data_IF_009784592903
#
_entry.id   IF_009784592903
#
_cell.length_a   1.000
_cell.length_b   1.000
_cell.length_c   1.000
_cell.angle_alpha   90.00
_cell.angle_beta   90.00
_cell.angle_gamma   90.00
#
_symmetry.space_group_name_H-M   'P 1'
#
loop_
_entity.id
_entity.type
_entity.pdbx_description
1 polymer ?
#
# COMPACT_ATOMS: atom_id res chain seq x y z
N UNK A 1 31.86 13.05 48.32
CA UNK A 1 33.12 14.27 48.76
C UNK A 1 32.86 15.52 47.16
N UNK A 2 32.88 17.01 47.84
CA UNK A 2 32.11 17.66 47.32
C UNK A 2 33.20 18.63 46.79
N UNK A 3 33.73 19.04 45.12
CA UNK A 3 34.35 20.38 45.15
C UNK A 3 33.42 21.10 43.99
N UNK A 4 33.13 22.24 44.98
CA UNK A 4 32.59 23.58 44.45
C UNK A 4 34.02 24.46 43.85
N UNK A 5 33.68 25.06 42.38
CA UNK A 5 34.52 25.82 41.98
C UNK A 5 33.76 26.72 41.87
N UNK A 6 33.70 28.12 42.56
CA UNK A 6 33.22 29.27 41.88
C UNK A 6 34.10 30.08 40.89
N UNK A 7 33.54 30.59 39.66
CA UNK A 7 34.83 31.35 39.12
C UNK A 7 33.47 33.01 38.91
N UNK A 8 33.81 33.72 39.38
CA UNK A 8 33.30 35.42 38.97
C UNK A 8 33.16 35.58 37.42
N UNK A 9 32.28 36.60 37.56
CA UNK A 9 31.72 37.34 36.13
C UNK A 9 32.65 38.07 35.72
N UNK A 10 32.02 38.26 34.25
CA UNK A 10 32.55 39.92 33.38
C UNK A 10 30.94 40.05 32.96
N UNK A 11 30.83 41.10 33.14
CA UNK A 11 29.91 42.04 32.58
C UNK A 11 29.75 42.71 31.22
N UNK A 12 29.27 41.93 30.06
CA UNK A 12 29.56 42.82 28.76
C UNK A 12 28.26 42.59 28.28
N UNK A 13 27.25 43.49 28.09
CA UNK A 13 26.00 43.11 27.23
C UNK A 13 26.47 43.11 26.31
N UNK A 14 26.33 41.90 25.29
CA UNK A 14 25.68 41.93 24.16
C UNK A 14 24.15 41.35 23.64
N UNK A 15 23.42 42.10 23.54
CA UNK A 15 22.28 41.30 23.22
C UNK A 15 21.88 40.46 21.95
N UNK A 16 22.27 39.18 22.40
CA UNK A 16 22.27 38.25 21.67
C UNK A 16 20.76 37.85 20.97
N UNK A 17 20.69 38.40 19.99
CA UNK A 17 19.23 38.04 19.61
C UNK A 17 19.16 36.56 19.67
N UNK A 18 17.97 36.13 20.43
CA UNK A 18 17.68 35.02 20.53
C UNK A 18 17.23 33.97 19.51
N UNK A 19 17.76 33.33 18.89
CA UNK A 19 17.53 32.60 17.44
C UNK A 19 15.80 31.84 17.78
N UNK A 20 15.12 32.12 17.41
CA UNK A 20 13.47 31.35 17.41
C UNK A 20 13.56 30.22 17.59
N UNK A 21 13.38 29.65 18.49
CA UNK A 21 13.13 27.92 18.79
C UNK A 21 12.20 27.69 17.73
N UNK A 22 12.33 26.05 17.47
CA UNK A 22 11.41 25.68 16.58
C UNK A 22 9.83 25.55 16.72
N UNK A 23 9.74 26.01 18.09
CA UNK A 23 8.38 25.98 18.68
C UNK A 23 7.49 27.36 18.62
N UNK A 24 8.20 28.35 18.20
CA UNK A 24 7.78 29.86 18.04
C UNK A 24 7.65 29.52 16.49
N UNK A 25 7.83 29.01 15.96
CA UNK A 25 7.10 28.77 13.91
C UNK A 25 5.64 28.60 14.13
N UNK A 26 4.97 29.53 14.66
CA UNK A 26 3.59 29.10 14.19
C UNK A 26 3.62 29.20 12.52
N UNK A 27 3.41 28.20 11.75
CA UNK A 27 3.00 27.92 10.58
C UNK A 27 1.92 29.01 10.23
N UNK A 28 1.32 28.94 9.25
CA UNK A 28 -0.20 29.92 9.48
C UNK A 28 -0.78 28.26 8.45
N UNK A 29 -2.14 28.44 9.18
CA UNK A 29 -2.98 27.04 9.07
C UNK A 29 -2.75 26.84 7.73
N UNK A 30 -2.68 25.36 7.10
CA UNK A 30 -2.56 25.06 5.76
C UNK A 30 -4.41 25.35 5.36
N UNK A 31 -4.47 25.97 4.14
CA UNK A 31 -5.85 26.19 3.83
C UNK A 31 -6.22 24.34 3.59
N UNK A 32 -7.45 24.94 4.29
CA UNK A 32 -8.21 23.06 4.40
C UNK A 32 -8.59 23.06 3.04
N UNK A 33 -8.11 21.79 2.51
CA UNK A 33 -9.12 20.98 1.36
C UNK A 33 -10.01 21.50 1.23
N UNK A 34 -10.03 21.60 -0.06
CA UNK A 34 -11.49 21.35 -0.89
C UNK A 34 -12.06 20.51 -1.25
N UNK A 35 -13.53 20.32 -0.03
CA UNK A 35 -13.91 18.95 0.14
C UNK A 35 -15.05 18.74 -1.09
N UNK A 36 -15.55 19.36 -2.03
CA UNK A 36 -16.24 19.20 -3.34
C UNK A 36 -16.12 20.59 -4.05
N UNK A 37 -16.17 19.85 -5.62
CA UNK A 37 -16.06 20.71 -6.90
C UNK A 37 -15.93 19.67 -8.00
N UNK A 38 -15.90 21.27 -8.80
CA UNK A 38 -15.54 20.04 -10.33
C UNK A 38 -13.56 20.72 -10.57
N UNK A 39 -13.38 19.83 -11.66
CA UNK A 39 -12.23 20.05 -11.93
C UNK A 39 -12.33 20.23 -13.74
N UNK A 40 -11.91 20.74 -14.07
CA UNK A 40 -11.49 21.25 -15.99
C UNK A 40 -10.47 20.21 -16.93
N UNK A 41 -11.02 19.39 -17.38
CA UNK A 41 -10.27 17.84 -17.96
C UNK A 41 -10.48 18.52 -19.58
N UNK A 42 -9.46 18.14 -19.87
CA UNK A 42 -9.32 18.44 -21.93
C UNK A 42 -9.45 16.70 -22.19
N UNK A 43 -10.63 16.91 -23.15
CA UNK A 43 -10.94 15.67 -22.91
C UNK A 43 -10.00 14.78 -24.51
N UNK A 44 -9.49 15.67 -24.83
CA UNK A 44 -8.38 15.04 -25.98
C UNK A 44 -6.78 14.81 -25.22
N UNK A 45 -7.02 15.31 -23.80
CA UNK A 45 -5.49 14.77 -23.30
C UNK A 45 -5.07 13.53 -23.74
N UNK A 46 -4.10 12.97 -23.85
CA UNK A 46 -3.49 11.52 -23.63
C UNK A 46 -3.42 11.33 -22.02
N UNK A 47 -2.83 12.15 -20.67
CA UNK A 47 -2.65 12.37 -19.75
C UNK A 47 -3.14 13.40 -18.93
N UNK A 48 -4.04 12.93 -17.75
CA UNK A 48 -4.73 13.86 -17.35
C UNK A 48 -4.19 13.87 -16.04
N UNK A 49 -3.52 14.95 -15.05
CA UNK A 49 -3.50 14.65 -14.09
C UNK A 49 -4.26 15.47 -12.65
N UNK A 50 -4.59 14.69 -11.19
CA UNK A 50 -5.01 14.85 -10.35
C UNK A 50 -4.05 14.96 -9.17
N UNK A 51 -3.95 16.51 -8.67
CA UNK A 51 -3.27 16.66 -7.64
C UNK A 51 -4.08 16.58 -6.22
N UNK A 52 -3.26 15.87 -5.83
CA UNK A 52 -3.61 15.67 -3.81
C UNK A 52 -2.96 16.18 -2.66
N UNK A 53 -2.24 17.22 -3.27
CA UNK A 53 -1.00 17.86 -2.64
C UNK A 53 -0.02 16.75 -1.75
N UNK A 54 0.10 16.92 -0.82
CA UNK A 54 1.58 16.24 -0.31
C UNK A 54 1.39 14.94 0.37
N UNK A 55 0.68 13.92 -0.45
CA UNK A 55 -0.06 13.08 0.42
C UNK A 55 0.14 11.75 -0.82
N UNK A 56 0.09 10.30 -0.20
CA UNK A 56 0.28 9.14 -0.81
C UNK A 56 -1.14 8.76 -1.57
N UNK A 57 -0.96 8.11 -2.85
CA UNK A 57 -2.38 7.78 -3.30
C UNK A 57 -2.08 6.23 -2.95
N UNK A 58 -2.25 5.25 -2.01
CA UNK A 58 -2.35 4.03 -2.05
C UNK A 58 -3.10 2.79 -2.33
N UNK A 59 -4.15 3.81 -3.06
CA UNK A 59 -5.68 2.60 -3.69
C UNK A 59 -6.51 3.49 -4.50
N UNK A 60 -6.57 2.93 -5.56
CA UNK A 60 -7.57 3.74 -6.78
C UNK A 60 -8.67 2.42 -6.79
N UNK A 61 -9.86 2.97 -7.03
CA UNK A 61 -10.89 1.86 -7.24
C UNK A 61 -11.99 2.78 -8.02
N UNK A 62 -12.32 1.57 -9.52
CA UNK A 62 -13.19 2.06 -10.03
C UNK A 62 -14.67 1.29 -10.20
N UNK A 63 -15.33 2.28 -9.80
CA UNK A 63 -17.10 2.03 -9.92
C UNK A 63 -17.92 2.34 -10.46
N UNK A 64 -18.04 2.04 -11.95
CA UNK A 64 -18.64 2.43 -13.06
C UNK A 64 -18.13 3.58 -13.20
N UNK A 65 -18.58 4.89 -13.15
CA UNK A 65 -18.09 6.07 -13.38
C UNK A 65 -17.65 6.56 -12.34
N UNK A 66 -17.49 6.09 -11.46
CA UNK A 66 -16.95 6.88 -10.09
C UNK A 66 -15.51 6.01 -9.96
N UNK A 67 -14.76 6.86 -9.53
CA UNK A 67 -13.22 6.52 -9.01
C UNK A 67 -13.15 6.95 -8.26
N UNK A 68 -12.81 6.48 -6.79
CA UNK A 68 -12.24 6.36 -6.05
C UNK A 68 -10.81 6.23 -5.33
N UNK A 69 -10.65 7.10 -4.72
CA UNK A 69 -9.10 7.44 -4.62
C UNK A 69 -8.81 7.72 -2.87
N UNK A 70 -8.19 6.75 -2.52
CA UNK A 70 -7.85 6.62 -0.88
C UNK A 70 -6.46 7.11 -0.46
N UNK A 71 -6.08 7.88 0.12
CA UNK A 71 -5.19 9.18 0.41
C UNK A 71 -4.48 8.92 1.54
N UNK A 72 -3.89 10.02 2.33
CA UNK A 72 -3.05 9.97 3.24
C UNK A 72 -4.12 10.68 3.77
N UNK A 73 -5.06 11.52 3.07
CA UNK A 73 -5.66 12.77 3.67
C UNK A 73 -7.33 12.43 3.75
N UNK A 74 -7.54 10.89 3.42
CA UNK A 74 -9.51 10.65 2.70
C UNK A 74 -9.15 9.81 1.85
N UNK A 75 -10.83 9.50 1.53
CA UNK A 75 -10.66 9.15 0.16
C UNK A 75 -11.66 9.96 -0.53
N UNK A 76 -11.47 10.25 -1.73
CA UNK A 76 -11.92 11.59 -2.90
C UNK A 76 -12.45 10.41 -3.85
N UNK A 77 -13.81 10.82 -3.92
CA UNK A 77 -14.88 10.00 -5.06
C UNK A 77 -14.58 11.44 -6.08
N UNK A 78 -13.94 11.00 -7.68
CA UNK A 78 -14.47 11.44 -8.87
C UNK A 78 -15.06 11.12 -9.52
N UNK A 79 -16.34 11.54 -10.19
CA UNK A 79 -17.60 10.97 -11.53
C UNK A 79 -16.73 11.96 -12.62
N UNK A 80 -16.59 10.77 -13.07
CA UNK A 80 -16.45 10.63 -14.88
C UNK A 80 -17.02 11.33 -15.81
N UNK A 81 -18.05 11.76 -15.16
CA UNK A 81 -19.39 11.87 -16.33
C UNK A 81 -19.39 13.92 -15.79
N UNK A 82 -19.67 14.31 -15.14
CA UNK A 82 -19.30 15.60 -14.93
C UNK A 82 -18.10 16.11 -14.40
N UNK A 83 -17.01 15.65 -14.25
CA UNK A 83 -16.06 15.69 -13.33
C UNK A 83 -15.85 16.78 -12.01
N UNK A 84 -16.65 16.22 -11.60
CA UNK A 84 -17.01 16.59 -9.82
C UNK A 84 -16.46 15.49 -9.07
N UNK A 85 -16.15 16.01 -7.68
CA UNK A 85 -14.99 15.52 -7.11
C UNK A 85 -15.91 15.89 -5.74
N UNK A 86 -15.28 14.60 -4.74
CA UNK A 86 -16.12 14.77 -3.21
C UNK A 86 -14.96 14.33 -2.02
N UNK A 87 -14.61 14.88 -1.52
CA UNK A 87 -13.74 14.36 -0.60
C UNK A 87 -14.52 13.53 0.72
N UNK A 88 -13.92 12.57 1.62
CA UNK A 88 -14.46 11.96 2.46
C UNK A 88 -13.52 11.74 3.68
N UNK A 89 -13.29 12.31 4.78
CA UNK A 89 -12.88 12.10 5.84
C UNK A 89 -13.03 12.19 6.86
N UNK A 90 -12.23 12.33 7.95
CA UNK A 90 -12.72 12.21 9.37
C UNK A 90 -14.37 13.23 9.83
N UNK A 91 -14.37 14.42 9.11
CA UNK A 91 -15.20 15.38 9.42
C UNK A 91 -16.17 15.29 8.40
N UNK A 92 -16.56 13.69 7.49
CA UNK A 92 -17.27 12.89 7.22
C UNK A 92 -17.63 11.75 7.97
N UNK A 93 -16.89 11.73 8.88
CA UNK A 93 -17.33 10.04 9.82
C UNK A 93 -16.37 9.25 9.51
N UNK A 94 -15.64 9.36 8.43
CA UNK A 94 -14.15 8.09 8.50
C UNK A 94 -13.69 8.41 9.61
N UNK A 95 -13.17 7.71 10.44
CA UNK A 95 -12.15 7.38 11.81
C UNK A 95 -10.94 7.69 11.64
N UNK A 96 -10.27 7.61 11.05
CA UNK A 96 -8.90 7.72 10.21
C UNK A 96 -8.98 8.18 8.86
N UNK A 97 -8.06 9.50 8.19
CA UNK A 97 -7.78 10.01 7.15
C UNK A 97 -7.32 9.38 6.18
N UNK A 98 -6.09 8.58 6.85
CA UNK A 98 -5.03 7.38 6.24
C UNK A 98 -6.09 6.08 5.62
N UNK A 99 -6.03 5.82 4.81
CA UNK A 99 -6.76 5.37 3.22
C UNK A 99 -5.87 4.97 2.87
N UNK A 100 -5.58 3.58 3.09
CA UNK A 100 -5.09 2.22 1.96
C UNK A 100 -5.94 1.41 1.26
N UNK A 101 -7.14 0.95 1.92
CA UNK A 101 -8.06 0.13 1.33
C UNK A 101 -8.84 0.85 0.64
N UNK A 102 -9.60 0.83 -1.03
CA UNK A 102 -10.56 1.26 -1.09
C UNK A 102 -10.95 0.27 -2.11
N UNK A 103 -12.37 -0.45 -2.39
CA UNK A 103 -13.35 -1.32 -2.83
C UNK A 103 -14.58 -1.37 -2.67
N UNK A 104 -14.98 -2.59 -2.93
CA UNK A 104 -16.25 -3.00 -2.86
C UNK A 104 -16.43 -4.66 -1.81
N UNK A 105 -16.85 -4.81 -0.70
CA UNK A 105 -17.26 -5.62 -0.26
C UNK A 105 -18.65 -6.02 0.08
N UNK A 106 -19.03 -7.08 -0.71
CA UNK A 106 -20.62 -7.45 -0.38
C UNK A 106 -21.27 -6.07 -0.93
N UNK A 107 -21.14 -5.80 -2.11
CA UNK A 107 -21.85 -4.83 -2.80
C UNK A 107 -21.78 -3.34 -2.41
N UNK A 108 -21.40 -2.91 -1.28
CA UNK A 108 -20.82 -1.74 -0.76
C UNK A 108 -19.81 -1.18 -0.63
N UNK A 109 -19.26 -0.01 -1.05
CA UNK A 109 -18.22 1.00 -0.72
C UNK A 109 -17.56 0.29 0.39
N UNK A 110 -16.39 0.19 0.52
CA UNK A 110 -15.24 -0.38 1.88
C UNK A 110 -14.07 0.19 1.53
N UNK A 111 -13.44 1.05 2.72
CA UNK A 111 -12.43 1.49 2.72
C UNK A 111 -11.46 0.97 4.17
N UNK A 112 -10.54 0.12 4.23
CA UNK A 112 -9.58 0.11 5.30
C UNK A 112 -8.47 1.38 5.30
N UNK A 113 -8.48 1.47 6.61
CA UNK A 113 -8.22 2.96 7.28
C UNK A 113 -6.56 2.79 8.32
N UNK A 114 -5.73 3.70 8.53
CA UNK A 114 -4.49 3.74 9.02
C UNK A 114 -4.96 4.40 10.64
N UNK A 115 -5.53 3.31 11.56
CA UNK A 115 -5.74 3.06 12.98
C UNK A 115 -7.07 4.05 13.19
N UNK A 116 -8.37 3.82 11.98
CA UNK A 116 -9.74 3.77 12.26
C UNK A 116 -10.47 2.44 12.03
N UNK A 117 -9.91 1.36 11.83
CA UNK A 117 -10.80 0.41 11.26
C UNK A 117 -11.29 0.07 9.77
N UNK A 118 -12.13 -0.87 9.35
CA UNK A 118 -12.92 -0.95 8.40
C UNK A 118 -13.82 -0.22 8.61
N UNK A 119 -14.12 0.98 7.31
CA UNK A 119 -15.56 1.59 7.11
C UNK A 119 -16.77 0.92 5.82
N UNK A 120 -17.26 0.91 5.98
CA UNK A 120 -18.34 0.62 4.99
C UNK A 120 -19.53 1.96 4.86
N UNK A 121 -19.85 2.39 3.67
CA UNK A 121 -20.39 3.68 3.07
C UNK A 121 -21.95 2.92 2.98
N UNK A 122 -22.42 3.36 4.23
CA UNK A 122 -24.02 2.74 3.74
C UNK A 122 -25.41 3.80 3.40
N UNK A 123 -25.03 4.99 3.41
CA UNK A 123 -25.77 6.23 2.25
C UNK A 123 -24.71 7.28 2.11
N UNK A 124 -24.24 7.21 0.60
CA UNK A 124 -23.32 8.21 0.07
C UNK A 124 -23.94 9.53 0.06
N UNK A 125 -25.26 9.84 -0.41
CA UNK A 125 -25.41 11.23 -0.12
C UNK A 125 -25.53 11.99 1.50
N UNK A 126 -25.66 11.05 2.22
CA UNK A 126 -25.49 11.73 3.78
C UNK A 126 -23.63 11.30 4.17
N UNK A 127 -23.08 10.49 3.81
CA UNK A 127 -21.70 10.39 4.00
C UNK A 127 -22.27 9.38 5.55
N UNK A 128 -23.08 8.79 5.58
CA UNK A 128 -22.64 7.78 6.47
C UNK A 128 -21.93 6.77 6.57
N UNK A 129 -21.25 5.89 7.47
CA UNK A 129 -20.00 4.87 7.43
C UNK A 129 -20.80 4.19 8.70
N UNK A 130 -20.06 2.90 8.55
CA UNK A 130 -20.72 1.94 9.42
C UNK A 130 -19.06 1.22 9.75
N UNK A 131 -18.48 1.15 10.80
CA UNK A 131 -17.32 1.32 11.11
C UNK A 131 -17.20 -0.20 12.11
N UNK A 132 -15.68 -1.28 11.43
CA UNK A 132 -16.06 -2.44 12.64
C UNK A 132 -14.31 -2.28 12.41
N UNK A 133 -14.09 -2.55 14.34
CA UNK A 133 -12.54 -1.82 14.43
C UNK A 133 -12.66 -3.22 15.56
N UNK A 134 -11.62 -3.14 16.44
CA UNK A 134 -11.08 -4.36 17.66
C UNK A 134 -12.34 -4.89 18.20
N UNK A 135 -13.26 -4.13 18.89
CA UNK A 135 -14.59 -4.31 19.33
C UNK A 135 -15.42 -5.41 18.72
N UNK A 136 -15.18 -5.33 17.33
CA UNK A 136 -16.33 -5.81 16.55
C UNK A 136 -15.96 -7.44 16.34
N UNK A 137 -14.41 -7.77 16.02
CA UNK A 137 -13.08 -8.40 15.77
C UNK A 137 -12.17 -8.71 15.00
N UNK A 138 -11.44 -7.24 14.83
CA UNK A 138 -10.53 -6.59 14.48
C UNK A 138 -9.32 -7.26 15.39
N UNK A 139 -8.33 -7.80 14.63
CA UNK A 139 -7.03 -7.95 15.51
C UNK A 139 -6.23 -6.79 16.00
N UNK A 140 -6.27 -5.75 14.76
CA UNK A 140 -6.13 -4.32 14.97
C UNK A 140 -6.65 -3.44 13.80
N UNK A 141 -6.76 -2.11 14.46
CA UNK A 141 -7.26 -0.90 13.79
C UNK A 141 -6.46 -0.50 12.40
N UNK A 142 -5.21 -1.05 12.05
CA UNK A 142 -4.79 -0.77 10.79
C UNK A 142 -4.82 -2.03 9.59
N UNK A 143 -5.73 -1.36 8.64
CA UNK A 143 -6.36 -2.18 7.65
C UNK A 143 -5.49 -1.81 6.57
N UNK A 144 -4.60 -2.62 5.77
CA UNK A 144 -4.23 -2.56 4.40
C UNK A 144 -4.58 -3.12 3.26
N UNK A 145 -5.52 -4.09 3.57
CA UNK A 145 -6.49 -4.86 2.18
C UNK A 145 -7.80 -5.89 2.83
N UNK A 146 -8.53 -5.69 1.98
CA UNK A 146 -9.52 -6.50 2.32
C UNK A 146 -9.99 -7.37 0.76
N UNK A 147 -10.10 -8.35 1.21
CA UNK A 147 -10.50 -9.36 0.11
C UNK A 147 -12.18 -10.06 0.38
N UNK A 148 -12.89 -10.12 -0.29
CA UNK A 148 -14.37 -10.94 -0.56
C UNK A 148 -13.86 -12.00 -1.26
N UNK A 149 -13.52 -13.32 -0.59
CA UNK A 149 -13.37 -14.60 -0.98
C UNK A 149 -14.58 -15.34 -2.26
N UNK A 150 -14.35 -16.12 -3.18
CA UNK A 150 -15.08 -16.59 -3.49
C UNK A 150 -16.04 -17.56 -2.90
N UNK A 151 -15.75 -18.25 -1.73
CA UNK A 151 -16.06 -18.71 -0.78
C UNK A 151 -17.25 -18.05 0.14
N UNK A 152 -17.53 -16.73 -0.50
CA UNK A 152 -18.14 -15.79 0.97
C UNK A 152 -17.39 -15.05 2.00
N UNK A 153 -16.27 -15.67 2.41
CA UNK A 153 -15.46 -15.45 3.16
C UNK A 153 -14.96 -13.77 3.58
N UNK A 154 -14.72 -12.99 4.06
CA UNK A 154 -13.95 -11.85 4.42
C UNK A 154 -12.89 -11.89 4.96
N UNK A 155 -11.50 -11.61 4.08
CA UNK A 155 -10.27 -11.87 4.59
C UNK A 155 -9.93 -10.02 5.14
N UNK A 156 -9.31 -9.72 5.87
CA UNK A 156 -8.59 -8.84 6.29
C UNK A 156 -7.48 -8.58 6.63
N UNK A 157 -6.70 -7.68 5.98
CA UNK A 157 -5.12 -7.73 6.30
C UNK A 157 -4.97 -6.35 6.93
N UNK A 158 -4.10 -7.04 8.60
CA UNK A 158 -3.99 -5.93 9.42
C UNK A 158 -2.70 -5.88 9.80
N UNK A 159 -1.81 -5.02 10.99
CA UNK A 159 -0.77 -5.06 11.76
C UNK A 159 -0.50 -6.36 12.84
N UNK A 160 -1.56 -6.62 13.24
CA UNK A 160 -1.96 -7.48 14.10
C UNK A 160 -2.46 -9.26 13.67
N UNK A 161 -2.03 -9.62 12.53
CA UNK A 161 -2.58 -10.71 12.12
C UNK A 161 -3.80 -10.45 10.62
N UNK A 162 -4.01 -11.48 10.12
CA UNK A 162 -5.10 -11.33 9.05
C UNK A 162 -6.29 -11.83 9.85
N UNK A 163 -7.75 -11.34 9.98
CA UNK A 163 -8.94 -11.91 10.02
C UNK A 163 -9.33 -12.67 9.34
N UNK A 164 -10.54 -13.21 9.34
CA UNK A 164 -11.15 -14.15 8.47
C UNK A 164 -13.11 -13.96 9.26
N UNK A 165 -13.41 -13.42 8.11
CA UNK A 165 -14.94 -13.62 8.63
C UNK A 165 -15.87 -14.11 8.22
N UNK A 166 -15.88 -15.26 8.55
CA UNK A 166 -16.67 -16.63 8.23
C UNK A 166 -18.22 -16.34 7.18
N UNK A 167 -18.60 -17.25 5.80
CA UNK A 167 -19.41 -16.17 5.06
C UNK A 167 -19.80 -14.66 4.88
N UNK A 168 -18.88 -14.14 5.60
CA UNK A 168 -18.79 -12.72 5.27
C UNK A 168 -19.80 -12.15 6.45
N UNK A 169 -20.21 -12.47 7.53
CA UNK A 169 -21.17 -12.40 8.39
C UNK A 169 -20.29 -11.20 9.64
N UNK A 170 -20.45 -10.12 9.02
CA UNK A 170 -19.36 -9.29 9.38
C UNK A 170 -20.01 -8.57 11.12
N UNK A 171 -21.29 -8.61 10.96
CA UNK A 171 -22.20 -8.62 12.49
C UNK A 171 -22.17 -9.58 13.39
N UNK A 172 -21.44 -10.76 13.29
CA UNK A 172 -21.35 -11.68 14.04
C UNK A 172 -20.20 -11.91 14.35
N UNK A 173 -19.80 -11.56 16.04
CA UNK A 173 -18.49 -11.56 16.21
C UNK A 173 -17.96 -13.04 16.33
N UNK A 174 -18.76 -14.22 16.07
CA UNK A 174 -18.43 -15.74 16.60
C UNK A 174 -17.86 -15.92 14.62
N UNK A 175 -18.19 -15.50 14.06
CA UNK A 175 -17.62 -15.64 12.98
C UNK A 175 -16.17 -15.05 12.53
N UNK A 176 -15.88 -14.24 13.69
CA UNK A 176 -14.69 -13.13 13.00
C UNK A 176 -13.29 -14.44 13.28
N UNK A 177 -12.42 -14.75 12.76
CA UNK A 177 -11.27 -15.85 13.10
C UNK A 177 -9.96 -14.99 13.30
N UNK A 178 -8.57 -15.09 13.77
CA UNK A 178 -7.77 -14.35 13.90
C UNK A 178 -6.79 -15.29 13.83
N UNK A 179 -6.07 -14.52 12.50
CA UNK A 179 -4.37 -15.81 12.15
C UNK A 179 -3.50 -14.77 12.82
N UNK A 180 -2.54 -15.13 13.29
CA UNK A 180 -0.77 -14.34 14.00
C UNK A 180 -0.10 -15.10 14.08
N UNK A 181 1.04 -15.11 13.65
CA UNK A 181 2.63 -15.87 13.94
C UNK A 181 2.32 -16.90 15.23
N UNK A 182 1.69 -16.17 16.42
CA UNK A 182 1.66 -16.99 17.59
C UNK A 182 0.69 -18.31 17.51
N UNK A 183 -0.71 -17.95 16.95
CA UNK A 183 -1.89 -19.09 17.20
C UNK A 183 -1.69 -19.84 16.28
N UNK A 184 -0.91 -19.40 14.69
CA UNK A 184 -0.60 -20.69 13.70
C UNK A 184 0.86 -21.29 13.99
N UNK A 185 1.57 -21.07 14.79
CA UNK A 185 2.80 -21.52 15.09
C UNK A 185 3.70 -21.19 14.09
N UNK A 186 3.88 -20.04 13.69
CA UNK A 186 4.88 -19.76 12.71
C UNK A 186 4.15 -19.79 11.16
N UNK A 187 3.22 -20.35 11.26
CA UNK A 187 2.57 -20.61 9.90
C UNK A 187 2.30 -19.42 8.78
N UNK A 188 1.74 -18.28 9.72
CA UNK A 188 1.76 -16.78 9.05
C UNK A 188 3.61 -16.34 9.71
N UNK A 189 4.14 -15.92 8.54
CA UNK A 189 5.81 -15.61 8.73
C UNK A 189 5.95 -14.21 9.96
N UNK A 190 4.85 -13.15 9.84
CA UNK A 190 4.89 -12.06 10.44
C UNK A 190 3.76 -11.85 10.35
N UNK A 191 3.38 -10.80 11.45
CA UNK A 191 1.56 -10.46 11.90
C UNK A 191 1.82 -8.99 10.88
N UNK A 192 2.53 -8.67 10.32
CA UNK A 192 2.15 -7.26 9.59
C UNK A 192 1.59 -8.09 7.98
N UNK A 193 0.44 -7.91 7.96
CA UNK A 193 -0.06 -8.33 6.31
C UNK A 193 -0.52 -6.85 5.74
N UNK A 194 -0.03 -7.06 4.59
CA UNK A 194 0.05 -6.10 3.60
C UNK A 194 -0.99 -6.26 2.36
N UNK A 195 -0.89 -7.39 1.75
CA UNK A 195 -2.30 -7.95 1.31
C UNK A 195 -2.62 -9.43 1.35
N UNK A 196 -3.25 -9.04 0.31
CA UNK A 196 -4.21 -10.46 0.20
C UNK A 196 -4.63 -10.94 -1.74
N UNK A 197 -4.98 -12.25 -1.31
CA UNK A 197 -5.49 -12.78 -2.83
C UNK A 197 -5.78 -14.33 -2.75
N UNK A 198 -6.83 -14.73 -3.92
CA UNK A 198 -7.44 -16.19 -4.20
C UNK A 198 -7.00 -16.46 -5.08
N UNK A 199 -6.42 -17.68 -5.01
CA UNK A 199 -5.93 -18.48 -5.66
C UNK A 199 -7.10 -18.69 -6.20
N UNK A 200 -6.79 -19.89 -7.48
CA UNK A 200 -7.46 -20.20 -7.93
C UNK A 200 -8.09 -21.66 -7.50
N UNK A 201 -7.89 -22.30 -6.78
CA UNK A 201 -8.52 -22.92 -6.04
C UNK A 201 -9.28 -22.61 -4.72
N UNK A 202 -9.31 -21.35 -4.04
CA UNK A 202 -9.73 -20.86 -3.06
C UNK A 202 -9.11 -20.80 -2.33
N UNK A 203 -7.61 -20.97 -2.21
CA UNK A 203 -6.70 -20.74 -1.37
C UNK A 203 -5.98 -19.24 -1.09
N UNK A 204 -6.33 -19.09 -0.15
CA UNK A 204 -5.83 -17.49 0.08
C UNK A 204 -4.27 -16.89 0.31
N UNK A 205 -3.66 -16.46 0.09
CA UNK A 205 -2.55 -16.00 -0.24
C UNK A 205 -2.08 -14.49 0.39
N UNK A 206 -1.37 -14.63 1.65
CA UNK A 206 -0.86 -13.41 2.38
C UNK A 206 0.23 -13.11 2.17
N UNK A 207 0.55 -11.54 1.58
CA UNK A 207 1.95 -10.60 1.75
C UNK A 207 2.39 -10.18 2.99
N UNK A 208 3.51 -10.52 3.62
CA UNK A 208 3.75 -10.16 4.88
C UNK A 208 5.15 -9.54 4.73
N UNK A 209 5.73 -8.53 6.32
CA UNK A 209 6.93 -7.84 6.39
C UNK A 209 7.73 -9.50 6.60
N UNK A 210 7.35 -10.67 6.81
CA UNK A 210 8.47 -11.69 7.21
C UNK A 210 8.43 -12.79 5.62
N UNK A 211 7.51 -12.42 4.80
CA UNK A 211 7.27 -13.34 3.49
C UNK A 211 5.80 -13.25 3.03
N UNK A 212 5.76 -14.85 2.46
CA UNK A 212 4.40 -15.01 2.13
C UNK A 212 4.01 -16.18 2.77
N UNK A 213 2.62 -16.26 3.21
CA UNK A 213 1.95 -17.18 3.47
C UNK A 213 0.51 -17.47 2.58
N UNK A 214 0.18 -18.69 2.52
CA UNK A 214 -0.63 -19.62 2.12
C UNK A 214 -1.49 -20.19 2.87
N UNK A 215 -2.60 -19.85 2.97
CA UNK A 215 -4.14 -20.81 3.59
C UNK A 215 -4.67 -21.65 2.68
N UNK A 216 -4.22 -22.57 3.13
CA UNK A 216 -5.50 -23.56 2.19
C UNK A 216 -5.69 -25.13 3.01
N UNK A 217 -6.70 -25.35 2.97
CA UNK A 217 -7.48 -26.47 3.28
C UNK A 217 -7.17 -26.43 5.10
N UNK A 218 -7.29 -25.14 6.02
CA UNK A 218 -7.27 -25.06 6.94
C UNK A 218 -6.01 -25.19 7.64
N UNK A 219 -4.69 -25.33 6.84
CA UNK A 219 -3.70 -24.92 7.09
C UNK A 219 -2.54 -23.51 6.42
N UNK A 220 -1.60 -23.55 6.85
CA UNK A 220 -0.62 -22.08 6.61
C UNK A 220 0.65 -22.85 6.05
N UNK A 221 1.08 -22.60 5.01
CA UNK A 221 2.50 -22.91 4.74
C UNK A 221 3.09 -21.45 4.29
N UNK A 222 4.37 -21.21 4.32
CA UNK A 222 4.80 -19.71 4.12
C UNK A 222 6.55 -20.24 3.66
N UNK A 223 6.88 -18.89 2.63
CA UNK A 223 7.63 -18.74 2.44
C UNK A 223 8.37 -17.86 2.49
N UNK A 224 9.95 -17.40 2.43
CA UNK A 224 10.87 -16.34 2.80
C UNK A 224 11.82 -16.32 2.31
N UNK A 225 13.03 -15.20 2.15
CA UNK A 225 13.94 -15.54 1.13
C UNK A 225 15.00 -16.51 1.18
N UNK A 226 14.95 -17.07 2.68
CA UNK A 226 15.97 -18.29 2.84
C UNK A 226 15.33 -19.61 1.79
N UNK A 227 14.34 -19.43 1.62
CA UNK A 227 13.62 -20.48 0.91
C UNK A 227 13.10 -19.95 -0.57
N UNK A 228 13.66 -19.02 -1.22
CA UNK A 228 14.30 -18.32 -2.70
C UNK A 228 12.97 -17.32 -3.09
N UNK A 229 12.11 -16.84 -1.78
CA UNK A 229 11.71 -15.02 -1.84
C UNK A 229 12.88 -14.18 -2.04
N UNK A 230 12.52 -13.08 -3.14
CA UNK A 230 12.90 -11.77 -3.47
C UNK A 230 14.38 -12.60 -4.34
N UNK A 231 15.09 -11.82 -4.75
CA UNK A 231 16.67 -11.32 -5.51
C UNK A 231 17.41 -11.46 -4.08
N UNK A 232 18.45 -12.33 -4.47
CA UNK A 232 19.91 -11.77 -3.46
C UNK A 232 20.24 -10.39 -3.74
N UNK A 233 21.03 -9.90 -2.50
CA UNK A 233 21.55 -8.71 -2.76
C UNK A 233 22.07 -8.33 -3.85
N UNK A 234 23.28 -9.58 -4.51
CA UNK A 234 24.40 -9.10 -5.04
C UNK A 234 23.51 -9.12 -6.16
N UNK A 235 22.39 -9.50 -6.71
CA UNK A 235 21.98 -9.30 -8.18
C UNK A 235 21.16 -7.77 -7.92
N UNK A 236 20.96 -7.23 -6.89
CA UNK A 236 20.24 -5.82 -6.70
C UNK A 236 21.10 -4.89 -6.38
N UNK A 237 22.32 -4.61 -5.68
CA UNK A 237 23.05 -3.77 -5.10
C UNK A 237 23.44 -2.58 -5.88
N UNK A 238 23.51 -3.52 -7.11
CA UNK A 238 23.92 -1.89 -8.10
C UNK A 238 22.96 -1.22 -8.31
N UNK A 239 21.54 -1.44 -8.51
CA UNK A 239 20.54 -0.73 -8.53
C UNK A 239 18.97 -0.21 -7.63
N UNK A 240 19.65 -0.52 -6.53
CA UNK A 240 19.40 -0.06 -5.10
C UNK A 240 18.98 1.57 -4.93
N UNK A 241 18.40 2.70 -5.55
CA UNK A 241 18.56 3.74 -5.57
C UNK A 241 17.57 4.53 -4.13
N UNK A 242 16.49 3.76 -4.16
CA UNK A 242 15.59 4.01 -3.21
C UNK A 242 16.00 4.29 -2.33
N UNK A 243 15.81 5.90 -1.01
CA UNK A 243 16.24 6.10 -0.21
C UNK A 243 15.68 6.21 1.45
N UNK A 244 14.44 5.43 0.95
CA UNK A 244 13.60 5.36 2.33
C UNK A 244 13.70 3.68 2.93
N UNK A 245 14.52 3.54 4.02
CA UNK A 245 14.58 2.39 4.10
C UNK A 245 14.13 2.88 5.59
N UNK A 246 13.02 1.71 5.42
CA UNK A 246 12.32 1.62 7.27
C UNK A 246 13.19 1.03 8.47
N UNK A 247 14.28 0.39 8.05
CA UNK A 247 14.76 -0.09 9.12
C UNK A 247 16.02 0.82 9.90
N UNK A 248 15.58 2.60 9.16
CA UNK A 248 16.38 3.93 9.43
C UNK A 248 15.25 4.49 10.30
N UNK A 249 14.32 4.48 9.72
CA UNK A 249 12.83 4.96 10.82
C UNK A 249 11.98 4.14 11.97
N UNK A 250 11.90 3.09 11.81
CA UNK A 250 12.02 1.84 13.01
C UNK A 250 12.78 0.59 13.46
N UNK A 251 12.46 0.70 14.76
CA UNK A 251 13.36 -0.64 15.52
C UNK A 251 12.97 -2.05 15.01
N UNK A 252 11.43 -2.23 14.77
CA UNK A 252 10.77 -3.14 14.25
C UNK A 252 11.80 -3.53 13.33
N UNK A 253 11.70 -2.80 11.70
CA UNK A 253 12.22 -2.98 10.59
C UNK A 253 14.08 -2.92 10.95
N UNK A 254 14.55 -2.48 11.87
CA UNK A 254 16.16 -2.22 12.14
C UNK A 254 16.68 -4.33 12.43
N UNK A 255 15.21 -4.72 13.58
CA UNK A 255 15.72 -5.86 14.20
C UNK A 255 15.82 -6.94 13.10
N UNK A 256 14.75 -6.61 12.00
CA UNK A 256 14.25 -7.69 10.77
C UNK A 256 15.72 -7.81 9.95
N UNK A 257 15.83 -6.73 9.72
CA UNK A 257 17.48 -6.54 8.65
C UNK A 257 18.50 -7.04 9.69
N UNK A 258 18.55 -7.30 10.52
CA UNK A 258 19.25 -7.83 11.90
C UNK A 258 19.38 -9.85 11.63
N UNK A 259 18.12 -9.53 11.74
CA UNK A 259 17.52 -11.17 11.95
C UNK A 259 18.05 -12.00 10.48
N UNK A 260 18.28 -11.28 9.41
CA UNK A 260 18.90 -11.14 8.16
C UNK A 260 19.46 -11.28 7.81
N UNK A 261 20.68 -11.24 8.63
CA UNK A 261 22.38 -11.12 8.31
C UNK A 261 22.40 -9.24 7.48
N UNK A 262 21.31 -8.88 7.64
CA UNK A 262 22.05 -7.27 6.48
C UNK A 262 21.94 -6.14 7.17
N UNK A 263 22.65 -6.28 8.91
CA UNK A 263 23.32 -4.77 9.69
C UNK A 263 24.28 -3.93 8.56
N UNK A 264 25.06 -4.82 7.76
CA UNK A 264 26.05 -3.99 7.14
C UNK A 264 25.15 -3.73 5.78
N UNK A 265 23.94 -3.92 5.64
CA UNK A 265 23.21 -3.27 3.95
C UNK A 265 22.85 -1.55 4.02
N UNK A 266 23.56 -0.87 4.23
CA UNK A 266 22.73 0.59 4.37
C UNK A 266 22.29 0.89 2.87
N UNK A 267 20.95 0.11 2.45
CA UNK A 267 20.20 0.92 1.83
C UNK A 267 19.19 -0.38 1.79
N UNK A 268 17.86 0.23 0.83
CA UNK A 268 16.39 -0.02 1.12
C UNK A 268 16.63 -1.53 0.97
N UNK A 269 16.99 -2.46 1.29
CA UNK A 269 16.44 -3.88 0.78
C UNK A 269 16.35 -4.56 1.91
N UNK A 270 15.49 -5.29 1.90
CA UNK A 270 14.40 -6.93 2.71
C UNK A 270 13.31 -7.35 1.70
N UNK A 271 14.12 -8.65 1.03
CA UNK A 271 13.10 -9.12 0.34
C UNK A 271 12.24 -10.15 0.71
N UNK A 272 11.72 -9.91 2.26
CA UNK A 272 10.91 -11.14 2.78
C UNK A 272 9.94 -9.64 2.93
N UNK A 273 10.14 -8.28 2.90
CA UNK A 273 9.12 -7.32 3.12
C UNK A 273 8.15 -7.56 2.00
N UNK A 274 7.21 -8.26 1.86
CA UNK A 274 6.32 -8.25 0.45
C UNK A 274 4.90 -7.14 0.54
N UNK A 275 5.24 -6.45 -0.08
CA UNK A 275 4.08 -5.45 -0.16
C UNK A 275 3.15 -5.30 -1.10
N UNK A 276 3.02 -5.81 -1.93
CA UNK A 276 1.93 -6.28 -2.70
C UNK A 276 1.87 -7.54 -3.63
N UNK A 277 0.71 -8.04 -3.79
CA UNK A 277 0.49 -9.33 -4.30
C UNK A 277 -0.44 -9.73 -5.35
N UNK A 278 -0.33 -10.47 -6.95
CA UNK A 278 -1.61 -10.87 -7.45
C UNK A 278 -1.29 -11.90 -7.94
N UNK A 279 -2.38 -12.68 -7.89
CA UNK A 279 -2.82 -14.10 -8.81
C UNK A 279 -3.00 -14.34 -10.15
N UNK A 280 -2.07 -14.18 -11.25
CA UNK A 280 -2.40 -13.90 -12.65
C UNK A 280 -3.36 -14.61 -12.87
N UNK A 281 -3.57 -15.00 -14.44
CA UNK A 281 -4.73 -15.40 -15.35
C UNK A 281 -4.69 -17.17 -15.25
N UNK A 282 -2.94 -17.53 -15.18
CA UNK A 282 -3.09 -18.44 -14.76
C UNK A 282 -2.70 -19.40 -13.88
N UNK A 283 -2.60 -18.83 -12.65
CA UNK A 283 -2.62 -18.99 -11.16
C UNK A 283 -1.61 -19.18 -10.77
N UNK A 284 -0.31 -18.33 -11.12
CA UNK A 284 0.95 -18.39 -10.56
C UNK A 284 0.71 -17.04 -9.60
N UNK A 285 1.47 -16.86 -8.57
CA UNK A 285 1.62 -16.03 -7.29
C UNK A 285 2.98 -14.88 -7.57
N UNK A 286 2.20 -14.30 -7.69
CA UNK A 286 3.33 -12.91 -8.30
C UNK A 286 3.41 -11.78 -6.69
N UNK A 287 4.84 -11.65 -6.09
CA UNK A 287 5.07 -10.85 -4.88
C UNK A 287 5.94 -9.89 -5.17
N UNK A 288 5.06 -8.52 -4.73
CA UNK A 288 6.51 -7.32 -5.05
C UNK A 288 7.05 -7.40 -3.74
N UNK A 289 8.49 -7.04 -3.78
CA UNK A 289 9.01 -7.29 -2.55
C UNK A 289 10.01 -5.56 -2.37
N UNK A 290 10.11 -5.12 -1.32
CA UNK A 290 11.09 -3.88 -0.88
C UNK A 290 12.60 -4.10 -1.12
N UNK A 291 12.84 -4.23 -2.52
CA UNK A 291 14.47 -3.55 -2.95
C UNK A 291 14.90 -5.63 -3.38
N UNK A 292 13.98 -6.26 -3.60
CA UNK A 292 14.20 -7.75 -3.53
C UNK A 292 14.02 -7.75 -4.95
N UNK A 293 13.07 -7.31 -5.63
CA UNK A 293 12.70 -7.39 -6.90
C UNK A 293 10.81 -7.86 -7.32
N UNK A 294 10.92 -8.73 -8.40
CA UNK A 294 9.26 -9.29 -8.32
C UNK A 294 9.44 -10.38 -8.09
N UNK A 295 8.67 -11.53 -7.94
CA UNK A 295 8.71 -12.83 -7.38
C UNK A 295 7.86 -13.38 -8.01
N UNK A 296 8.24 -14.47 -8.63
CA UNK A 296 6.60 -15.64 -9.51
C UNK A 296 6.83 -16.34 -8.37
N UNK A 297 5.70 -16.97 -8.06
CA UNK A 297 5.83 -18.93 -7.56
C UNK A 297 5.45 -19.51 -8.86
N UNK A 298 5.79 -20.67 -8.87
CA UNK A 298 5.28 -21.65 -10.28
C UNK A 298 4.96 -22.51 -9.65
N UNK A 299 4.27 -22.67 -8.58
CA UNK A 299 3.69 -23.98 -7.70
C UNK A 299 4.95 -24.55 -6.84
N UNK A 300 5.97 -24.81 -7.14
CA UNK A 300 6.88 -25.20 -6.65
C UNK A 300 8.31 -24.36 -6.18
N UNK A 301 8.94 -23.39 -6.92
CA UNK A 301 9.65 -22.39 -6.45
C UNK A 301 9.34 -21.29 -6.97
N UNK A 302 9.88 -20.12 -6.12
CA UNK A 302 10.49 -18.86 -6.37
C UNK A 302 11.42 -18.40 -7.68
N UNK A 303 10.89 -17.62 -8.46
CA UNK A 303 11.47 -16.99 -9.44
C UNK A 303 11.43 -15.43 -9.80
N UNK A 304 12.45 -15.21 -9.55
CA UNK A 304 12.93 -13.27 -9.19
C UNK A 304 13.60 -12.74 -10.32
N UNK A 305 12.73 -11.70 -10.35
CA UNK A 305 13.26 -11.00 -11.65
C UNK A 305 13.45 -9.27 -11.02
N UNK A 306 14.37 -8.93 -12.01
CA UNK A 306 15.06 -7.45 -11.28
C UNK A 306 15.17 -6.68 -12.32
N UNK A 307 16.15 -5.50 -12.17
CA UNK A 307 16.30 -4.46 -13.41
C UNK A 307 17.20 -5.02 -14.09
N UNK A 308 17.71 -5.95 -14.12
CA UNK A 308 19.03 -7.04 -14.71
C UNK A 308 18.39 -7.38 -15.85
N UNK A 309 16.74 -8.26 -15.37
CA UNK A 309 15.66 -8.66 -16.07
C UNK A 309 15.19 -7.50 -17.10
N UNK A 310 15.10 -6.48 -16.88
CA UNK A 310 14.06 -5.81 -17.30
C UNK A 310 13.05 -5.09 -16.39
N UNK A 311 12.54 -5.41 -15.24
CA UNK A 311 12.18 -4.50 -14.29
C UNK A 311 12.33 -3.06 -14.31
N UNK A 312 11.57 -1.98 -14.12
CA UNK A 312 12.16 -0.80 -14.16
C UNK A 312 12.61 -0.23 -12.98
N UNK A 313 12.53 -1.22 -11.56
CA UNK A 313 12.96 -0.79 -10.36
C UNK A 313 12.90 -1.79 -9.36
N UNK A 314 13.48 -2.40 -8.28
CA UNK A 314 13.76 -3.30 -7.60
C UNK A 314 12.86 -2.98 -6.40
N UNK A 315 11.78 -2.30 -5.94
CA UNK A 315 11.11 -1.65 -5.56
C UNK A 315 10.12 -1.95 -6.02
N UNK A 316 8.98 -3.12 -5.34
CA UNK A 316 7.26 -3.34 -6.28
C UNK A 316 6.55 -3.40 -5.61
N UNK A 317 5.79 -1.78 -5.66
CA UNK A 317 4.98 -1.34 -4.91
C UNK A 317 3.21 -1.74 -5.29
N UNK A 318 3.26 -2.25 -6.47
CA UNK A 318 1.50 -2.33 -6.34
C UNK A 318 1.61 -3.70 -7.71
N UNK A 319 1.14 -4.63 -7.32
CA UNK A 319 0.58 -5.45 -9.03
C UNK A 319 -0.61 -5.36 -8.71
N UNK A 320 -0.84 -5.73 -10.41
CA UNK A 320 -3.02 -5.38 -10.75
C UNK A 320 -2.38 -6.32 -12.36
N UNK A 321 -3.59 -7.10 -11.73
CA UNK A 321 -3.89 -7.62 -13.00
C UNK A 321 -5.21 -7.05 -13.95
N UNK A 322 -5.14 -6.83 -15.15
CA UNK A 322 -6.17 -6.38 -16.33
C UNK A 322 -7.21 -7.35 -16.38
N UNK A 323 -8.34 -6.67 -17.41
CA UNK A 323 -8.61 -8.17 -17.68
C UNK A 323 -8.41 -9.04 -19.31
N UNK A 324 -7.70 -8.49 -19.53
CA UNK A 324 -6.84 -8.89 -20.71
C UNK A 324 -5.92 -10.27 -20.30
N UNK A 325 -5.51 -10.25 -18.80
CA UNK A 325 -4.78 -11.06 -18.18
C UNK A 325 -3.34 -10.68 -18.22
N UNK A 326 -2.85 -9.19 -18.57
CA UNK A 326 -1.69 -8.69 -18.51
C UNK A 326 -1.66 -8.49 -17.07
N UNK A 327 -0.59 -8.66 -16.62
CA UNK A 327 0.05 -8.07 -14.82
C UNK A 327 1.05 -6.62 -14.92
N UNK A 328 -0.03 -5.63 -14.38
CA UNK A 328 0.88 -4.40 -14.24
C UNK A 328 1.94 -4.37 -13.47
N UNK A 329 2.87 -3.49 -13.08
CA UNK A 329 3.61 -3.71 -12.41
C UNK A 329 4.40 -2.28 -12.11
N UNK A 330 3.91 -1.81 -10.79
CA UNK A 330 3.90 -0.59 -10.12
C UNK A 330 5.32 -0.87 -9.44
N UNK A 331 6.36 0.18 -9.69
CA UNK A 331 7.47 0.46 -8.87
C UNK A 331 8.23 1.57 -8.62
N UNK A 332 9.29 2.00 -7.82
CA UNK A 332 10.10 2.96 -7.66
C UNK A 332 10.24 3.68 -8.14
N UNK A 333 10.36 2.94 -9.82
CA UNK A 333 11.33 3.70 -11.17
C UNK A 333 10.59 3.43 -12.60
N UNK A 334 8.84 3.89 -12.01
CA UNK A 334 7.61 3.71 -13.16
C UNK A 334 6.94 2.16 -13.19
N UNK A 335 6.26 2.33 -14.03
CA UNK A 335 5.06 1.46 -14.48
C UNK A 335 5.36 0.79 -15.26
N UNK A 336 5.51 -0.66 -15.69
CA UNK A 336 5.94 -1.69 -16.88
C UNK A 336 4.70 -3.33 -16.69
N UNK A 337 4.68 -4.05 -17.77
CA UNK A 337 3.67 -4.75 -17.85
C UNK A 337 4.63 -6.37 -17.62
N UNK A 338 3.92 -7.46 -17.65
CA UNK A 338 3.98 -8.57 -17.87
C UNK A 338 3.58 -9.44 -18.72
N UNK A 339 3.45 -9.90 -19.74
CA UNK A 339 2.78 -10.76 -20.61
C UNK A 339 3.58 -11.08 -21.58
N UNK A 340 2.93 -12.44 -22.13
CA UNK A 340 3.39 -13.70 -22.88
C UNK A 340 5.31 -13.97 -22.29
N UNK A 341 5.95 -13.43 -21.45
CA UNK A 341 7.15 -14.26 -20.50
C UNK A 341 8.28 -13.26 -20.67
N UNK A 342 8.00 -11.51 -20.76
CA UNK A 342 8.59 -10.41 -20.72
C UNK A 342 7.81 -9.17 -20.30
N UNK A 343 8.88 -8.40 -19.82
CA UNK A 343 8.56 -6.96 -19.36
C UNK A 343 8.02 -6.27 -20.66
N UNK A 344 7.07 -5.44 -20.70
CA UNK A 344 6.80 -4.82 -21.59
C UNK A 344 7.84 -3.45 -21.13
N UNK A 345 6.94 -2.23 -22.52
CA UNK A 345 7.83 -1.09 -22.05
C UNK A 345 7.99 -0.23 -20.94
N UNK A 346 8.48 0.10 -20.25
CA UNK A 346 8.26 1.26 -19.06
C UNK A 346 7.71 2.29 -19.50
N UNK A 347 6.69 2.89 -18.72
CA UNK A 347 6.36 4.23 -18.59
C UNK A 347 6.96 4.82 -17.05
N UNK A 348 7.40 6.21 -17.46
CA UNK A 348 7.56 7.29 -16.63
C UNK A 348 7.45 8.43 -16.78
N UNK A 349 7.80 9.96 -15.89
CA UNK A 349 7.53 10.62 -15.95
C UNK A 349 8.14 11.38 -17.34
N UNK A 350 9.12 11.23 -17.70
CA UNK A 350 9.29 11.34 -19.23
C UNK A 350 8.35 10.82 -20.32
N UNK A 351 7.40 10.12 -20.01
CA UNK A 351 6.31 9.52 -20.91
C UNK A 351 4.86 9.77 -20.50
N UNK A 352 5.16 10.82 -19.50
CA UNK A 352 3.86 11.80 -19.19
C UNK A 352 3.04 11.23 -17.76
N UNK A 353 4.08 10.28 -16.77
CA UNK A 353 3.44 9.98 -15.74
C UNK A 353 3.72 11.20 -14.78
N UNK A 354 3.02 10.80 -13.81
CA UNK A 354 2.82 12.26 -12.56
C UNK A 354 4.23 11.71 -11.81
N UNK A 355 4.57 10.80 -10.94
CA UNK A 355 5.56 10.53 -10.67
C UNK A 355 6.24 9.14 -11.23
N UNK A 356 7.39 8.56 -10.67
CA UNK A 356 8.01 7.33 -10.59
C UNK A 356 7.83 6.07 -9.64
N UNK A 357 7.15 6.55 -8.69
CA UNK A 357 6.86 5.57 -7.69
C UNK A 357 5.60 5.39 -7.60
N UNK A 358 5.19 4.64 -8.10
CA UNK A 358 3.45 3.80 -8.47
C UNK A 358 3.32 2.97 -7.20
N UNK A 359 2.07 3.65 -6.32
CA UNK A 359 1.65 2.72 -5.37
C UNK A 359 0.38 2.42 -5.72
N UNK A 360 -0.54 2.79 -6.85
CA UNK A 360 -1.66 2.17 -6.95
C UNK A 360 -2.18 2.28 -8.40
N UNK A 361 -3.23 1.49 -8.49
CA UNK A 361 -3.65 1.52 -10.16
C UNK A 361 -4.99 0.80 -10.39
N UNK A 362 -5.93 1.28 -10.96
CA UNK A 362 -7.06 0.61 -12.05
C UNK A 362 -6.97 0.45 -13.23
N UNK A 363 -8.00 -0.31 -13.77
CA UNK A 363 -7.81 -0.35 -15.34
C UNK A 363 -9.27 0.42 -15.45
N UNK A 364 -9.90 0.96 -15.89
CA UNK A 364 -11.31 1.49 -16.46
C UNK A 364 -11.68 0.02 -17.57
N UNK A 365 -12.98 0.27 -17.88
CA UNK A 365 -14.31 -0.39 -19.00
C UNK A 365 -13.45 -0.15 -20.00
N UNK A 366 -13.01 1.05 -20.63
CA UNK A 366 -12.19 1.16 -22.06
C UNK A 366 -10.58 0.73 -22.02
N UNK A 367 -10.30 0.30 -21.18
CA UNK A 367 -8.65 0.23 -21.21
C UNK A 367 -7.97 1.84 -20.71
N UNK A 368 -8.57 2.01 -19.90
CA UNK A 368 -7.72 3.75 -19.45
C UNK A 368 -7.11 3.38 -18.58
N UNK A 369 -6.26 4.38 -17.55
CA UNK A 369 -5.95 3.71 -16.88
C UNK A 369 -5.40 4.85 -15.36
N UNK A 370 -5.72 4.40 -14.30
CA UNK A 370 -6.13 5.51 -13.22
C UNK A 370 -4.93 5.22 -12.25
N UNK A 371 -3.61 5.57 -12.35
CA UNK A 371 -2.41 5.68 -11.70
C UNK A 371 -2.34 6.72 -10.43
N UNK A 372 -1.62 5.48 -9.19
CA UNK A 372 -1.89 6.57 -7.95
C UNK A 372 -0.01 6.50 -7.65
N UNK A 373 0.18 7.97 -7.40
CA UNK A 373 1.74 7.80 -7.13
C UNK A 373 1.65 9.29 -5.87
N UNK A 374 2.91 9.52 -5.11
CA UNK A 374 2.98 10.32 -4.71
C UNK A 374 2.46 12.18 -4.65
N UNK A 375 1.20 12.08 -4.48
CA UNK A 375 0.85 13.95 -5.00
C UNK A 375 0.11 13.92 -5.66
N UNK A 376 -0.04 12.61 -6.49
CA UNK A 376 -1.35 13.24 -7.69
C UNK A 376 -1.76 11.46 -8.49
N UNK A 377 -2.83 11.72 -8.85
CA UNK A 377 -2.89 10.57 -10.09
C UNK A 377 -2.85 11.08 -10.97
N UNK A 378 -2.39 9.87 -11.84
CA UNK A 378 -2.80 10.31 -13.65
C UNK A 378 -3.40 9.26 -14.14
N UNK A 379 -4.45 9.97 -14.95
CA UNK A 379 -5.41 9.05 -15.83
C UNK A 379 -4.91 9.41 -16.92
N UNK A 380 -4.62 7.91 -17.94
CA UNK A 380 -3.74 8.08 -19.20
C UNK A 380 -5.13 6.74 -19.92
N UNK A 381 -5.39 7.90 -20.91
CA UNK A 381 -5.68 7.01 -22.34
C UNK A 381 -4.53 6.54 -23.04
N UNK A 382 -4.88 4.99 -22.71
CA UNK A 382 -3.27 4.60 -24.27
C UNK A 382 -3.98 4.65 -25.65
N UNK A 383 -5.26 4.98 -25.53
CA UNK A 383 -5.48 4.71 -27.13
C UNK A 383 -5.23 6.28 -28.00
N UNK A 384 -5.19 6.89 -26.91
CA UNK A 384 -4.88 8.82 -27.81
C UNK A 384 -3.65 9.21 -27.67
#
# INVERSE_FOLDING_TARGET
MRCLVLLLGLLGGSALAQTPTPSDYKHPPMPEPMREGKVSVDPAAKFTHFRVGNKNVKSVYIDGTRVWVGTSGGVIRYDTRDDSFKLFDAKSGLLSNGVFYVGRIQGKLTVGTYGGGMSVLMDEAKGTWKTYNIPEGLGDAFIYDVLEAKNGDIWIATWSGANRVRGGALDDRSKWDLYTVENTKGGVPNDWIYGLAEGRNGDIWLATEGGMARFANGKFENWNHARGLGASYDRVKADIAFKNDPSKQSVHHAKQKEEMGLSGVDVAYNPNYVVSLEVDATGQVWAGTWGGGLSRFDGKKWISYTTSDGLPGNHVFMLQKDAKGRLWIGTNNGLTTWEGGKFGKRLSTADGLFANNIFSMAVGAEGDLWIGSFGGVTHLWPSK
#
